data_IF_468317862565
#
_entry.id   IF_468317862565
#
_cell.length_a   1.000
_cell.length_b   1.000
_cell.length_c   1.000
_cell.angle_alpha   90.00
_cell.angle_beta   90.00
_cell.angle_gamma   90.00
#
_symmetry.space_group_name_H-M   'P 1'
#
loop_
_entity.id
_entity.type
_entity.pdbx_description
1 polymer ?
#
# COMPACT_ATOMS: atom_id res chain seq x y z
N UNK A 1 7.77 25.51 24.36
CA UNK A 1 8.24 25.01 25.50
C UNK A 1 7.10 24.52 26.00
N UNK A 2 6.80 23.12 26.20
CA UNK A 2 5.61 22.03 26.74
C UNK A 2 5.06 22.88 27.91
N UNK A 3 5.98 23.39 28.71
CA UNK A 3 5.63 23.85 30.43
C UNK A 3 5.62 25.78 30.38
N UNK A 4 5.80 26.63 29.90
CA UNK A 4 5.66 27.40 29.75
C UNK A 4 4.74 28.15 28.73
N UNK A 5 4.88 27.40 27.38
CA UNK A 5 3.98 27.76 26.05
C UNK A 5 3.24 26.28 25.47
N UNK A 6 2.27 25.64 26.97
CA UNK A 6 2.01 24.50 26.01
C UNK A 6 0.70 24.42 24.56
N UNK A 7 0.70 25.42 24.35
CA UNK A 7 -0.31 25.92 23.56
C UNK A 7 0.31 26.21 21.98
N UNK A 8 1.97 26.06 22.12
CA UNK A 8 3.22 26.65 21.16
C UNK A 8 2.73 27.78 20.25
N UNK A 9 1.94 28.91 21.02
CA UNK A 9 1.83 30.15 20.20
C UNK A 9 3.03 31.33 19.82
N UNK A 10 3.86 30.87 20.95
CA UNK A 10 5.39 31.51 20.87
C UNK A 10 6.52 31.06 19.82
N UNK A 11 6.57 31.30 18.54
CA UNK A 11 7.71 31.24 17.97
C UNK A 11 8.63 31.41 18.45
N UNK A 12 10.17 30.38 18.75
CA UNK A 12 11.09 30.32 19.18
C UNK A 12 12.16 31.11 18.30
N UNK A 13 11.76 31.25 17.01
CA UNK A 13 12.80 31.49 15.48
C UNK A 13 13.62 33.00 15.86
N UNK A 14 12.68 33.73 16.53
CA UNK A 14 13.31 35.34 17.14
C UNK A 14 14.03 35.44 17.96
N UNK A 15 14.27 34.56 18.85
CA UNK A 15 14.84 33.92 20.27
C UNK A 15 16.12 33.61 20.38
N UNK A 16 15.87 32.57 19.11
CA UNK A 16 17.20 31.89 19.05
C UNK A 16 17.96 31.55 17.17
N UNK A 17 17.99 32.69 16.73
CA UNK A 17 18.02 32.82 15.00
C UNK A 17 19.33 32.26 14.76
N UNK A 18 20.62 31.73 15.66
CA UNK A 18 21.48 31.02 14.81
C UNK A 18 21.39 29.72 14.79
N UNK A 19 20.34 29.26 16.13
CA UNK A 19 19.65 27.42 15.69
C UNK A 19 18.59 27.54 14.87
N UNK A 20 17.79 29.08 14.99
CA UNK A 20 17.01 28.59 13.54
C UNK A 20 17.56 28.53 12.43
N UNK A 21 18.78 29.09 11.82
CA UNK A 21 19.21 29.06 10.87
C UNK A 21 20.10 27.85 10.79
N UNK A 22 20.78 27.17 11.58
CA UNK A 22 20.83 26.05 11.47
C UNK A 22 19.66 24.98 11.11
N UNK A 23 19.14 24.65 11.97
CA UNK A 23 17.91 24.11 11.71
C UNK A 23 17.33 24.32 10.22
N UNK A 24 17.07 25.24 9.53
CA UNK A 24 16.82 25.61 8.03
C UNK A 24 17.32 25.16 7.23
N UNK A 25 18.93 25.19 7.28
CA UNK A 25 20.19 24.53 6.54
C UNK A 25 19.70 23.41 6.65
N UNK A 26 19.87 22.57 7.95
CA UNK A 26 19.45 21.57 7.95
C UNK A 26 18.38 20.68 7.21
N UNK A 27 17.27 21.10 7.43
CA UNK A 27 16.17 20.81 6.69
C UNK A 27 16.12 20.72 4.92
N UNK A 28 16.84 22.00 4.79
CA UNK A 28 17.31 22.48 3.15
C UNK A 28 18.16 21.18 2.27
N UNK A 29 19.36 20.74 3.03
CA UNK A 29 20.25 20.20 2.94
C UNK A 29 19.63 18.36 2.66
N UNK A 30 18.88 18.35 3.55
CA UNK A 30 17.87 17.05 4.09
C UNK A 30 17.05 16.60 2.69
N UNK A 31 15.92 17.52 2.61
CA UNK A 31 15.00 17.36 1.48
C UNK A 31 15.49 17.52 -0.01
N UNK A 32 16.89 17.79 -0.07
CA UNK A 32 18.04 17.57 -1.56
C UNK A 32 18.45 16.59 -1.50
N UNK A 33 19.02 15.99 0.03
CA UNK A 33 19.52 14.49 -0.14
C UNK A 33 18.31 13.49 -0.14
N UNK A 34 17.40 13.82 0.03
CA UNK A 34 16.04 13.20 -0.55
C UNK A 34 15.24 13.12 -1.16
N UNK A 35 15.70 13.82 -2.76
CA UNK A 35 15.36 14.41 -3.70
C UNK A 35 14.05 15.01 -3.46
N UNK A 36 13.60 15.17 -2.47
CA UNK A 36 12.25 15.91 -2.39
C UNK A 36 12.07 17.45 -3.14
N UNK A 37 11.61 17.67 -3.95
CA UNK A 37 11.34 18.59 -4.87
C UNK A 37 10.62 19.92 -4.27
N UNK A 38 10.27 20.93 -4.35
CA UNK A 38 10.08 22.31 -3.74
C UNK A 38 8.68 21.82 -3.65
N UNK A 39 7.72 21.21 -3.78
CA UNK A 39 5.94 21.02 -4.14
C UNK A 39 5.67 20.31 -3.32
N UNK A 40 4.53 21.30 -3.18
CA UNK A 40 3.53 21.06 -1.68
C UNK A 40 2.85 19.06 -1.68
N UNK A 41 3.18 19.25 -0.39
CA UNK A 41 2.78 17.60 0.00
C UNK A 41 1.08 17.64 0.55
N UNK A 42 0.59 16.36 -0.25
CA UNK A 42 -0.59 16.08 -0.21
C UNK A 42 -1.49 15.07 -1.23
N UNK A 43 -1.17 14.71 -2.29
CA UNK A 43 -1.33 13.46 -3.09
C UNK A 43 0.05 12.63 -3.71
N UNK A 44 -0.26 11.17 -3.63
CA UNK A 44 0.69 11.11 -4.56
C UNK A 44 0.12 11.30 -5.74
N UNK A 45 1.73 11.41 -6.44
CA UNK A 45 1.55 11.64 -8.21
C UNK A 45 1.33 10.96 -9.15
N UNK A 46 1.45 9.53 -8.55
CA UNK A 46 1.23 8.21 -8.68
C UNK A 46 -0.16 7.60 -9.31
N UNK A 47 -0.68 6.98 -9.94
CA UNK A 47 -2.01 6.11 -10.27
C UNK A 47 -2.19 6.04 -8.86
N UNK A 48 -3.71 6.35 -9.01
CA UNK A 48 -4.67 6.14 -8.23
C UNK A 48 -4.34 7.02 -6.85
N UNK A 49 -3.69 7.95 -7.06
CA UNK A 49 -3.32 9.10 -6.10
C UNK A 49 -2.05 8.41 -5.25
N UNK A 50 -1.22 7.27 -5.69
CA UNK A 50 -0.29 6.76 -4.68
C UNK A 50 1.16 7.47 -4.94
N UNK A 51 1.70 7.11 -4.01
CA UNK A 51 3.65 7.89 -3.93
C UNK A 51 3.82 6.96 -5.03
N UNK A 52 4.95 7.19 -6.06
CA UNK A 52 5.27 7.35 -7.12
C UNK A 52 6.65 6.41 -6.95
N UNK A 53 7.37 6.33 -5.40
CA UNK A 53 8.37 6.03 -5.16
C UNK A 53 8.59 4.45 -4.58
N UNK A 54 9.28 3.96 -5.37
CA UNK A 54 9.35 2.44 -5.18
C UNK A 54 9.38 1.86 -3.78
N UNK A 55 8.82 0.73 -3.50
CA UNK A 55 9.06 -0.17 -2.37
C UNK A 55 9.44 -1.16 -2.76
N UNK A 56 10.70 -0.94 -1.57
CA UNK A 56 11.88 -2.10 -1.20
C UNK A 56 11.58 -3.11 -1.42
N UNK A 57 12.19 -4.48 -1.96
CA UNK A 57 11.89 -5.73 -1.61
C UNK A 57 13.76 -6.48 -1.36
N UNK A 58 13.43 -7.13 -0.56
CA UNK A 58 14.85 -7.92 -0.14
C UNK A 58 15.93 -7.32 1.03
N UNK A 59 15.47 -6.27 1.81
CA UNK A 59 16.07 -5.56 2.86
C UNK A 59 16.49 -7.25 4.17
N UNK A 60 17.78 -7.45 3.87
CA UNK A 60 18.47 -8.00 4.48
C UNK A 60 17.71 -8.22 6.12
N UNK A 61 17.98 -6.90 6.93
CA UNK A 61 17.90 -7.28 8.06
C UNK A 61 16.04 -7.12 8.78
N UNK A 62 15.44 -7.11 7.08
CA UNK A 62 14.01 -6.88 7.07
C UNK A 62 13.22 -7.47 6.28
N UNK A 63 13.64 -9.18 6.56
CA UNK A 63 13.37 -9.59 5.46
C UNK A 63 11.82 -10.16 4.85
N UNK A 64 10.74 -9.07 4.95
CA UNK A 64 9.62 -9.35 4.66
C UNK A 64 9.33 -7.72 4.35
N UNK A 65 8.62 -7.37 2.82
CA UNK A 65 7.85 -6.29 2.25
C UNK A 65 6.53 -6.50 1.93
N UNK A 66 6.20 -5.64 3.04
CA UNK A 66 4.15 -5.85 3.05
C UNK A 66 4.11 -4.77 2.14
N UNK A 67 3.05 -5.14 1.40
CA UNK A 67 2.73 -4.32 0.21
C UNK A 67 1.27 -4.08 0.04
N UNK A 68 0.63 -3.26 1.10
CA UNK A 68 -0.79 -2.58 1.66
C UNK A 68 -1.78 -1.77 0.20
N UNK A 69 -2.66 -2.15 0.44
CA UNK A 69 -3.37 -1.51 -0.91
C UNK A 69 -3.45 0.24 -0.42
N UNK A 70 -3.27 0.59 0.50
CA UNK A 70 -2.69 2.14 0.37
C UNK A 70 -1.53 2.47 -0.64
N UNK A 71 -0.36 1.75 -0.67
CA UNK A 71 0.49 1.78 -2.03
C UNK A 71 0.66 0.81 -2.76
N UNK A 72 -0.74 0.66 -3.31
CA UNK A 72 -0.52 -0.13 -4.85
C UNK A 72 -1.96 0.65 -5.26
N UNK A 73 -2.02 0.67 -6.29
CA UNK A 73 -2.43 1.67 -7.82
C UNK A 73 -3.77 0.50 -8.20
N UNK A 74 -5.43 0.36 -7.81
CA UNK A 74 -5.95 -0.11 -8.58
C UNK A 74 -6.22 0.14 -10.22
N UNK A 75 -6.09 -0.64 -10.77
CA UNK A 75 -6.80 -0.42 -12.18
C UNK A 75 -7.89 -1.38 -12.28
N UNK A 76 -8.15 -1.22 -13.31
CA UNK A 76 -9.68 -1.62 -13.75
C UNK A 76 -11.32 -1.16 -13.25
N UNK A 77 -11.88 -1.82 -12.11
CA UNK A 77 -13.42 -1.55 -11.83
C UNK A 77 -12.67 -1.87 -10.41
N UNK A 78 -11.57 -2.35 -10.15
CA UNK A 78 -11.43 -2.61 -8.80
C UNK A 78 -10.85 -1.00 -7.89
N UNK A 79 -11.30 -0.72 -6.79
CA UNK A 79 -11.24 0.11 -5.56
C UNK A 79 -11.11 -0.17 -4.74
N UNK A 80 -10.46 0.82 -3.34
CA UNK A 80 -9.86 0.83 -2.25
C UNK A 80 -11.36 1.46 -1.61
N UNK A 81 -11.62 0.29 -0.16
CA UNK A 81 -12.85 0.33 0.54
C UNK A 81 -13.20 1.42 0.96
N UNK A 82 -12.63 2.11 1.04
CA UNK A 82 -12.69 4.18 1.25
C UNK A 82 -11.65 4.74 0.87
N UNK A 83 -11.94 6.43 0.54
CA UNK A 83 -11.37 6.93 0.02
C UNK A 83 -9.83 7.33 0.88
N UNK A 84 -10.10 7.48 2.00
CA UNK A 84 -8.77 7.40 2.49
C UNK A 84 -7.99 5.90 2.41
N UNK A 85 -6.51 6.29 2.09
CA UNK A 85 -6.33 5.19 1.95
C UNK A 85 -5.34 3.95 3.01
N UNK A 86 -5.37 4.68 4.29
CA UNK A 86 -5.01 4.02 4.95
C UNK A 86 -6.33 3.29 5.70
N UNK A 87 -6.01 2.02 6.06
CA UNK A 87 -6.84 1.21 7.02
C UNK A 87 -7.54 0.27 5.39
N UNK A 88 -7.53 0.65 3.74
CA UNK A 88 -8.32 0.53 3.33
C UNK A 88 -7.58 -1.04 2.61
N UNK A 89 -8.72 -2.04 2.06
CA UNK A 89 -8.40 -2.99 1.29
C UNK A 89 -8.86 -2.87 -0.38
N UNK A 90 -8.37 -3.65 -1.03
CA UNK A 90 -8.78 -3.56 -2.49
C UNK A 90 -10.15 -4.44 -2.36
N UNK A 91 -11.16 -3.88 -3.43
CA UNK A 91 -12.71 -4.21 -3.34
C UNK A 91 -12.96 -4.26 -5.28
N UNK A 92 -14.42 -4.77 -5.37
CA UNK A 92 -14.58 -4.66 -6.46
C UNK A 92 -13.86 -5.15 -7.83
N UNK A 93 -13.32 -6.52 -7.24
CA UNK A 93 -12.13 -7.65 -8.22
C UNK A 93 -12.99 -8.38 -8.67
N UNK A 94 -13.73 -7.90 -9.86
CA UNK A 94 -14.72 -8.75 -10.88
C UNK A 94 -14.47 -9.28 -12.66
N UNK A 95 -13.66 -8.20 -13.06
CA UNK A 95 -13.40 -8.69 -14.10
C UNK A 95 -11.84 -8.96 -14.37
N UNK A 96 -11.55 -9.89 -15.21
CA UNK A 96 -10.14 -10.56 -15.11
C UNK A 96 -8.97 -9.53 -16.13
N UNK A 97 -9.50 -8.03 -16.34
CA UNK A 97 -8.83 -7.00 -16.66
C UNK A 97 -8.39 -6.23 -15.82
N UNK A 98 -9.20 -6.56 -14.18
CA UNK A 98 -8.65 -5.58 -13.35
C UNK A 98 -7.31 -6.38 -12.56
N UNK A 99 -6.93 -4.89 -11.92
CA UNK A 99 -5.37 -5.36 -11.33
C UNK A 99 -4.93 -4.85 -10.45
N UNK A 100 -4.54 -4.85 -9.13
CA UNK A 100 -3.20 -4.10 -8.12
C UNK A 100 -2.47 -4.28 -8.93
N UNK A 101 -1.42 -2.73 -8.45
CA UNK A 101 0.08 -2.64 -8.81
C UNK A 101 0.50 -1.65 -8.18
N UNK A 102 2.04 -2.02 -7.93
CA UNK A 102 2.73 -1.37 -7.04
C UNK A 102 3.98 -1.12 -7.81
N UNK A 103 4.95 -0.15 -7.20
CA UNK A 103 6.06 0.14 -8.07
C UNK A 103 7.02 -0.22 -6.38
N UNK A 104 7.61 -1.28 -7.23
CA UNK A 104 8.82 -2.16 -6.31
C UNK A 104 10.14 -1.73 -6.98
N UNK A 105 10.91 -1.91 -6.19
CA UNK A 105 12.48 -1.95 -5.90
C UNK A 105 12.79 -3.02 -5.75
N UNK A 106 13.77 -4.30 -5.97
CA UNK A 106 14.45 -5.59 -5.59
C UNK A 106 15.93 -5.06 -5.73
N UNK A 107 15.99 -4.96 -4.03
CA UNK A 107 17.11 -4.95 -3.42
C UNK A 107 18.26 -6.20 -3.36
N UNK A 108 17.54 -6.94 -3.19
CA UNK A 108 18.52 -8.54 -3.19
C UNK A 108 17.73 -9.31 -4.23
N UNK A 109 18.59 -10.07 -4.91
CA UNK A 109 18.13 -11.29 -5.53
C UNK A 109 18.17 -12.30 -4.52
N UNK A 110 16.87 -13.45 -4.75
CA UNK A 110 16.41 -14.56 -3.97
C UNK A 110 15.22 -14.88 -4.77
N UNK A 111 14.76 -16.07 -3.78
CA UNK A 111 13.64 -16.22 -3.76
C UNK A 111 12.71 -15.87 -2.87
N UNK A 112 11.69 -15.71 -3.11
CA UNK A 112 10.61 -15.18 -1.90
C UNK A 112 9.15 -15.49 -2.18
N UNK A 113 8.65 -16.07 -0.54
CA UNK A 113 7.50 -16.31 -0.38
C UNK A 113 7.00 -15.48 -0.46
N UNK A 114 5.94 -15.80 -1.70
CA UNK A 114 4.51 -14.81 -1.80
C UNK A 114 3.16 -15.18 -1.18
N UNK A 115 2.63 -14.46 0.21
CA UNK A 115 1.59 -14.42 0.63
C UNK A 115 0.60 -13.15 0.45
N UNK A 116 -1.11 -13.81 0.41
CA UNK A 116 -2.07 -13.21 0.10
C UNK A 116 -2.86 -13.14 1.14
N UNK A 117 -3.20 -11.96 2.12
CA UNK A 117 -4.70 -11.46 2.37
C UNK A 117 -5.64 -11.16 1.98
N UNK A 118 -6.71 -12.38 1.93
CA UNK A 118 -7.75 -12.14 1.37
C UNK A 118 -9.44 -12.64 1.49
N UNK A 119 -10.43 -12.32 0.91
CA UNK A 119 -11.44 -12.81 0.77
C UNK A 119 -12.26 -12.73 -0.27
N UNK A 120 -12.75 -14.21 -0.27
CA UNK A 120 -13.40 -14.73 -1.33
C UNK A 120 -14.58 -15.24 -0.89
N UNK A 121 -15.86 -14.62 -1.33
CA UNK A 121 -16.39 -15.76 -1.65
C UNK A 121 -16.88 -17.48 -2.32
N UNK A 122 -17.66 -18.17 -2.23
CA UNK A 122 -17.68 -19.63 -2.60
C UNK A 122 -17.79 -19.67 -3.86
N UNK A 123 -18.75 -18.46 -4.21
CA UNK A 123 -19.11 -18.92 -5.87
C UNK A 123 -17.52 -18.55 -6.54
N UNK A 124 -16.74 -17.89 -5.80
CA UNK A 124 -15.19 -17.43 -6.48
C UNK A 124 -14.22 -18.28 -6.58
N UNK A 125 -14.32 -19.46 -5.42
CA UNK A 125 -13.19 -20.22 -5.25
C UNK A 125 -13.29 -21.31 -6.05
N UNK A 126 -11.55 -21.08 -6.76
CA UNK A 126 -10.70 -21.92 -8.08
C UNK A 126 -10.47 -20.57 -9.02
N UNK A 127 -10.32 -19.50 -8.48
CA UNK A 127 -10.30 -18.11 -9.26
C UNK A 127 -8.69 -18.55 -9.43
N UNK A 128 -8.12 -18.22 -10.33
CA UNK A 128 -6.75 -18.28 -10.79
C UNK A 128 -6.16 -16.78 -10.68
N UNK A 129 -5.03 -16.64 -9.62
CA UNK A 129 -4.13 -15.14 -9.37
C UNK A 129 -3.07 -15.35 -10.18
N UNK A 130 -2.85 -14.24 -11.01
CA UNK A 130 -1.13 -14.02 -11.50
C UNK A 130 -1.02 -13.07 -10.88
N UNK A 131 0.46 -13.43 -9.94
CA UNK A 131 1.56 -11.93 -9.94
C UNK A 131 2.68 -12.31 -11.15
N UNK A 132 2.68 -10.81 -11.41
CA UNK A 132 3.54 -10.42 -12.13
C UNK A 132 4.86 -9.55 -11.79
N UNK A 133 6.33 -9.78 -11.90
CA UNK A 133 7.24 -8.99 -11.44
C UNK A 133 8.21 -8.80 -12.30
N UNK A 134 7.85 -7.43 -13.41
CA UNK A 134 9.24 -6.84 -14.81
C UNK A 134 8.43 -8.64 -15.64
N UNK A 135 9.18 -9.44 -16.11
CA UNK A 135 9.16 -10.28 -16.59
C UNK A 135 8.48 -11.69 -15.87
N UNK A 136 9.04 -11.74 -14.59
CA UNK A 136 8.74 -13.00 -13.47
C UNK A 136 6.78 -13.25 -13.24
N UNK A 137 6.36 -14.41 -13.62
CA UNK A 137 5.33 -14.88 -13.26
C UNK A 137 5.28 -16.02 -12.19
N UNK A 138 4.13 -15.77 -11.29
CA UNK A 138 3.84 -16.89 -10.62
C UNK A 138 2.37 -16.64 -10.35
N UNK A 139 1.76 -18.02 -10.57
CA UNK A 139 0.30 -18.36 -10.82
C UNK A 139 -0.33 -19.41 -9.24
N UNK A 140 -1.22 -19.03 -8.69
CA UNK A 140 -2.04 -20.01 -8.05
C UNK A 140 -3.19 -19.99 -7.79
N UNK A 141 -3.64 -20.77 -7.12
CA UNK A 141 -5.35 -20.60 -7.10
C UNK A 141 -5.61 -20.43 -5.42
N UNK A 142 -7.17 -19.38 -5.47
CA UNK A 142 -7.44 -19.66 -4.10
C UNK A 142 -8.20 -21.09 -4.06
N UNK A 143 -8.22 -21.52 -3.20
CA UNK A 143 -8.41 -23.08 -2.76
C UNK A 143 -9.76 -23.05 -1.50
N UNK A 144 -9.79 -21.97 -0.72
CA UNK A 144 -10.74 -21.93 0.30
C UNK A 144 -11.79 -20.76 0.18
N UNK A 145 -12.90 -20.63 0.81
CA UNK A 145 -13.71 -19.76 0.85
C UNK A 145 -13.51 -19.18 2.03
N UNK A 146 -13.65 -17.39 1.93
CA UNK A 146 -13.60 -16.68 2.93
C UNK A 146 -14.18 -15.32 3.10
N UNK A 147 -15.14 -15.88 3.23
CA UNK A 147 -15.85 -14.07 3.20
C UNK A 147 -16.50 -13.62 4.29
N UNK A 148 -16.52 -13.23 5.74
CA UNK A 148 -16.82 -13.32 6.74
C UNK A 148 -17.51 -11.51 5.93
N UNK A 149 -18.48 -10.97 7.70
CA UNK A 149 -19.27 -10.56 7.24
C UNK A 149 -18.25 -8.93 7.71
N UNK A 150 -18.68 -7.40 6.93
CA UNK A 150 -18.04 -6.76 7.58
C UNK A 150 -17.65 -6.70 9.17
N UNK A 151 -16.89 -5.46 9.69
CA UNK A 151 -16.94 -5.15 11.30
C UNK A 151 -17.84 -4.06 11.43
N UNK A 152 -19.08 -3.96 12.00
CA UNK A 152 -19.97 -2.98 11.70
C UNK A 152 -20.22 -2.02 12.91
N UNK A 153 -19.88 -2.74 13.78
CA UNK A 153 -19.45 -2.28 15.30
C UNK A 153 -18.47 -1.66 15.99
N UNK A 154 -17.34 -1.19 15.05
CA UNK A 154 -16.17 -0.92 15.60
C UNK A 154 -16.97 0.21 16.44
N UNK A 155 -15.89 1.10 17.15
CA UNK A 155 -15.50 2.14 17.34
C UNK A 155 -15.35 3.31 16.95
N UNK A 156 -16.21 3.81 15.86
CA UNK A 156 -16.23 4.43 14.99
C UNK A 156 -17.14 5.36 14.91
N UNK A 157 -16.78 6.99 14.94
CA UNK A 157 -18.20 7.60 14.90
C UNK A 157 -18.95 7.75 13.49
N UNK A 158 -20.54 7.18 13.97
CA UNK A 158 -21.13 7.14 12.56
C UNK A 158 -21.11 7.74 11.47
N UNK A 159 -20.08 7.32 10.36
CA UNK A 159 -19.99 8.24 8.98
C UNK A 159 -20.22 7.63 8.10
N UNK A 160 -21.69 7.76 7.50
CA UNK A 160 -22.35 7.57 6.28
C UNK A 160 -22.22 8.64 5.57
N UNK A 161 -20.96 9.91 6.34
CA UNK A 161 -21.12 10.84 5.41
C UNK A 161 -19.66 10.85 4.66
N UNK A 162 -18.12 10.41 6.01
CA UNK A 162 -17.31 10.86 6.07
C UNK A 162 -15.79 10.13 6.08
N UNK A 163 -15.97 8.91 5.42
CA UNK A 163 -14.22 8.84 5.37
C UNK A 163 -13.67 7.50 5.41
N UNK A 164 -13.90 6.86 6.36
CA UNK A 164 -13.29 5.47 7.13
C UNK A 164 -13.59 4.23 6.65
N UNK A 165 -12.55 3.36 6.11
CA UNK A 165 -12.84 1.86 5.71
C UNK A 165 -13.82 1.15 6.88
N UNK A 166 -14.87 0.55 6.43
CA UNK A 166 -15.67 -0.42 7.85
C UNK A 166 -14.24 -1.74 7.90
N UNK A 167 -13.97 -2.42 8.75
CA UNK A 167 -12.62 -3.15 8.71
C UNK A 167 -13.37 -5.18 8.04
N UNK A 168 -12.43 -5.79 7.71
CA UNK A 168 -13.27 -6.81 7.55
C UNK A 168 -11.68 -8.47 7.88
N UNK A 169 -12.13 -9.27 8.46
CA UNK A 169 -10.66 -10.12 8.80
C UNK A 169 -10.59 -10.68 7.29
N UNK A 170 -9.30 -10.51 7.00
CA UNK A 170 -8.49 -11.76 6.14
C UNK A 170 -8.21 -12.96 6.71
N UNK A 171 -7.90 -13.55 5.80
CA UNK A 171 -7.34 -14.97 5.47
C UNK A 171 -5.79 -14.87 4.86
N UNK A 172 -4.93 -15.39 5.47
CA UNK A 172 -3.77 -15.36 4.51
C UNK A 172 -3.42 -16.70 3.72
N UNK A 173 -3.25 -16.74 2.83
CA UNK A 173 -2.50 -17.86 1.86
C UNK A 173 -1.46 -17.85 1.04
N UNK A 174 -0.63 -18.62 1.20
CA UNK A 174 0.62 -18.77 0.15
C UNK A 174 0.40 -18.80 -1.26
N UNK A 175 0.35 -17.78 -1.91
CA UNK A 175 0.80 -18.13 -3.71
C UNK A 175 1.66 -19.10 -3.65
N UNK A 176 2.81 -18.86 -3.74
CA UNK A 176 3.65 -19.68 -4.14
C UNK A 176 5.12 -18.72 -3.86
N UNK A 177 6.48 -19.26 -4.45
CA UNK A 177 7.84 -18.54 -4.66
C UNK A 177 8.05 -18.05 -6.11
N UNK A 178 8.85 -16.63 -6.00
CA UNK A 178 9.01 -16.57 -6.87
C UNK A 178 10.46 -15.96 -6.92
N UNK A 179 11.20 -15.98 -7.88
CA UNK A 179 12.61 -15.69 -8.15
C UNK A 179 13.21 -14.34 -8.83
N UNK A 180 13.43 -13.53 -7.82
CA UNK A 180 13.84 -12.09 -8.29
C UNK A 180 15.18 -11.37 -8.81
N UNK A 181 15.48 -11.25 -9.75
CA UNK A 181 16.91 -10.30 -9.49
C UNK A 181 16.44 -8.68 -9.28
N UNK A 182 17.62 -8.12 -8.68
CA UNK A 182 17.58 -6.63 -8.43
C UNK A 182 16.97 -5.59 -9.32
N UNK A 183 16.64 -4.59 -9.19
CA UNK A 183 16.17 -3.79 -10.04
C UNK A 183 14.78 -2.97 -9.56
N UNK A 184 14.10 -2.29 -10.57
CA UNK A 184 13.01 -1.03 -10.68
C UNK A 184 11.92 -2.33 -11.31
N UNK A 185 10.70 -2.96 -10.63
CA UNK A 185 9.85 -3.29 -11.32
C UNK A 185 8.46 -3.16 -11.09
N UNK A 186 7.46 -3.48 -12.06
CA UNK A 186 6.37 -2.75 -11.62
C UNK A 186 5.53 -4.53 -11.31
N UNK A 187 5.27 -4.38 -9.90
CA UNK A 187 4.63 -5.20 -9.62
C UNK A 187 3.22 -5.42 -9.77
N UNK A 188 2.33 -6.88 -10.28
CA UNK A 188 1.04 -6.47 -10.77
C UNK A 188 0.40 -7.83 -9.97
N UNK A 189 -0.76 -7.73 -9.41
CA UNK A 189 -1.46 -8.80 -9.26
C UNK A 189 -3.14 -8.58 -10.03
N UNK A 190 -3.26 -9.70 -10.97
CA UNK A 190 -4.49 -10.12 -11.61
C UNK A 190 -5.06 -11.03 -11.17
N UNK A 191 -6.19 -11.12 -11.64
CA UNK A 191 -7.13 -12.65 -11.51
C UNK A 191 -7.59 -12.62 -12.85
N UNK A 192 -6.22 -13.80 -13.86
CA UNK A 192 -6.77 -13.95 -15.46
C UNK A 192 -8.27 -14.95 -15.32
N UNK A 193 -8.66 -15.44 -14.33
CA UNK A 193 -9.72 -16.54 -14.75
C UNK A 193 -10.92 -16.25 -13.29
N UNK A 194 -11.74 -16.39 -13.44
CA UNK A 194 -12.44 -15.91 -12.10
C UNK A 194 -14.07 -16.90 -12.19
N UNK A 195 -14.24 -18.25 -11.90
CA UNK A 195 -15.21 -18.69 -11.92
C UNK A 195 -16.53 -17.96 -11.56
N UNK A 196 -17.10 -17.59 -10.70
CA UNK A 196 -18.02 -16.94 -9.85
C UNK A 196 -18.85 -15.83 -10.55
N UNK A 197 -18.63 -15.62 -11.99
CA UNK A 197 -18.55 -14.49 -12.27
C UNK A 197 -20.10 -13.56 -12.01
N UNK A 198 -20.09 -12.58 -11.56
CA UNK A 198 -20.61 -11.78 -10.70
C UNK A 198 -22.76 -11.66 -11.70
#
# INVERSE_FOLDING_TARGET
>A
DLTRDPGQTEPLQSRLPELARELTAAVTAWRLEMNLGTGNKGKGTGPGGVDPRPLGIGYREFPITMLPARDGAPLGEMRRSAQAPNCSYFVNWRKTSDAAVWNVEVMTAGTYVVTLDYTCPAADVGSTLELRVGERVLRGKVTEAWDPALLTDQDVVPRTTHGESLMKPFRTMTLGEIELEPGRATLQLSAPEIPGRA
#
